data_IF_867990330874
#
_entry.id   IF_867990330874
#
_cell.length_a   1.000
_cell.length_b   1.000
_cell.length_c   1.000
_cell.angle_alpha   90.00
_cell.angle_beta   90.00
_cell.angle_gamma   90.00
#
_symmetry.space_group_name_H-M   'P 1'
#
loop_
_entity.id
_entity.type
_entity.pdbx_description
1 polymer ?
#
# COMPACT_ATOMS: atom_id res chain seq x y z
N UNK A 1 -8.54 -25.76 8.87
CA UNK A 1 -7.21 -25.43 9.38
C UNK A 1 -7.04 -23.84 8.74
N UNK A 2 -6.75 -22.87 10.08
CA UNK A 2 -6.40 -21.53 9.18
C UNK A 2 -4.39 -21.60 9.03
N UNK A 3 -4.17 -21.48 7.96
CA UNK A 3 -2.77 -21.37 7.62
C UNK A 3 -2.45 -20.09 9.20
N UNK A 4 -1.86 -20.14 9.62
CA UNK A 4 -1.39 -18.62 10.24
C UNK A 4 -0.39 -17.99 9.77
N UNK A 5 -0.79 -16.97 8.81
CA UNK A 5 -0.15 -16.48 7.88
C UNK A 5 0.76 -15.41 8.74
N UNK A 6 2.13 -15.32 8.51
CA UNK A 6 3.02 -14.77 9.18
C UNK A 6 2.59 -13.28 9.02
N UNK A 7 2.51 -12.23 10.28
CA UNK A 7 1.72 -11.11 10.89
C UNK A 7 3.39 -9.96 10.92
N UNK A 8 3.05 -9.00 9.80
CA UNK A 8 4.04 -7.59 9.84
C UNK A 8 3.86 -6.87 10.81
N UNK A 9 4.57 -6.31 11.29
CA UNK A 9 3.96 -4.46 11.90
C UNK A 9 3.95 -3.62 11.02
N UNK A 10 2.62 -2.86 11.19
CA UNK A 10 2.24 -2.12 10.27
C UNK A 10 2.34 -0.67 11.22
N UNK A 11 1.69 -0.81 12.66
CA UNK A 11 1.73 0.69 13.55
C UNK A 11 1.23 0.37 14.95
N UNK A 12 1.28 1.47 16.01
CA UNK A 12 1.39 0.72 17.29
C UNK A 12 1.48 2.19 18.08
N UNK A 13 -0.03 2.64 18.52
CA UNK A 13 -0.20 3.86 19.28
C UNK A 13 -0.81 3.55 20.08
N UNK A 14 -1.40 4.39 20.99
CA UNK A 14 -2.66 4.90 22.21
C UNK A 14 -3.81 5.42 21.37
N UNK A 15 -4.61 4.58 21.40
CA UNK A 15 -6.36 5.19 20.95
C UNK A 15 -6.50 6.41 21.29
N UNK A 16 -6.46 7.51 20.67
CA UNK A 16 -6.95 8.85 20.93
C UNK A 16 -8.76 9.01 21.68
N UNK A 17 -9.53 7.76 21.13
CA UNK A 17 -10.46 7.81 22.13
C UNK A 17 -10.59 7.03 23.60
N UNK A 18 -9.57 6.69 23.98
CA UNK A 18 -8.60 5.78 25.06
C UNK A 18 -9.47 4.14 25.54
N UNK A 19 -9.62 3.81 24.48
CA UNK A 19 -9.75 2.73 24.61
C UNK A 19 -8.33 1.46 24.85
N UNK A 20 -7.14 2.28 24.74
CA UNK A 20 -6.19 1.37 24.99
C UNK A 20 -4.69 1.48 23.87
N UNK A 21 -4.31 0.83 24.01
CA UNK A 21 -2.96 0.87 23.04
C UNK A 21 -3.67 -0.08 21.62
N UNK A 22 -3.71 0.60 20.49
CA UNK A 22 -3.86 0.00 19.49
C UNK A 22 -2.52 -0.85 18.57
N UNK A 23 -2.69 -1.73 18.50
CA UNK A 23 -1.74 -2.73 17.46
C UNK A 23 -2.15 -2.97 16.17
N UNK A 24 -1.67 -2.45 15.06
CA UNK A 24 -2.04 -2.91 13.69
C UNK A 24 -1.02 -4.38 13.20
N UNK A 25 -1.26 -5.18 12.85
CA UNK A 25 -0.71 -6.20 12.25
C UNK A 25 -1.03 -6.56 10.58
N UNK A 26 -0.06 -7.02 9.68
CA UNK A 26 -0.96 -7.71 8.83
C UNK A 26 -0.29 -8.69 7.86
N UNK A 27 -0.92 -9.10 7.58
CA UNK A 27 -0.75 -10.10 6.48
C UNK A 27 -1.27 -10.09 5.39
N UNK A 28 -0.15 -10.68 4.25
CA UNK A 28 -0.63 -11.03 2.85
C UNK A 28 -0.42 -12.07 1.82
N UNK A 29 -1.36 -11.58 1.08
CA UNK A 29 -0.98 -12.99 0.14
C UNK A 29 -0.64 -12.00 -1.48
N UNK A 30 0.38 -12.11 -2.00
CA UNK A 30 0.36 -11.54 -3.29
C UNK A 30 -0.37 -12.70 -4.86
N UNK A 31 -1.55 -12.19 -5.53
CA UNK A 31 -1.93 -13.07 -6.48
C UNK A 31 -1.53 -12.51 -7.98
N UNK A 32 -0.43 -13.32 -8.13
CA UNK A 32 0.43 -12.83 -9.94
C UNK A 32 -0.55 -12.76 -10.45
N UNK A 33 -1.92 -13.77 -10.56
CA UNK A 33 -2.37 -13.63 -12.20
C UNK A 33 -3.33 -12.53 -12.35
N UNK A 34 -3.73 -12.11 -10.76
CA UNK A 34 -4.81 -10.73 -10.90
C UNK A 34 -4.13 -9.20 -10.21
N UNK A 35 -2.52 -9.81 -10.32
CA UNK A 35 -1.71 -8.42 -9.65
C UNK A 35 -2.01 -8.16 -8.26
N UNK A 36 -2.88 -8.47 -7.43
CA UNK A 36 -3.77 -8.13 -6.09
C UNK A 36 -2.99 -8.53 -5.03
N UNK A 37 -2.27 -7.91 -4.27
CA UNK A 37 -2.23 -7.94 -3.06
C UNK A 37 -3.26 -8.31 -1.94
N UNK A 38 -3.21 -9.54 -1.69
CA UNK A 38 -4.88 -9.86 -0.54
C UNK A 38 -4.43 -9.17 0.60
N UNK A 39 -4.40 -8.24 1.27
CA UNK A 39 -3.96 -7.95 2.99
C UNK A 39 -5.58 -8.08 4.17
N UNK A 40 -4.83 -8.90 4.89
CA UNK A 40 -5.35 -8.80 6.14
C UNK A 40 -4.63 -7.57 7.11
N UNK A 41 -5.47 -6.53 8.00
CA UNK A 41 -5.06 -5.69 8.49
C UNK A 41 -5.58 -6.22 10.25
N UNK A 42 -4.86 -7.00 10.65
CA UNK A 42 -5.59 -7.54 12.53
C UNK A 42 -5.20 -6.04 13.42
N UNK A 43 -6.55 -5.60 13.88
CA UNK A 43 -6.32 -5.03 15.07
C UNK A 43 -6.76 -5.04 16.09
N UNK A 44 -5.58 -5.21 17.39
CA UNK A 44 -6.21 -5.43 18.51
C UNK A 44 -5.76 -3.88 19.43
N UNK A 45 -6.73 -3.82 19.93
CA UNK A 45 -7.51 -2.59 20.64
C UNK A 45 -7.46 -2.91 21.84
N UNK A 46 -6.34 -2.57 23.09
CA UNK A 46 -6.77 -2.60 24.53
C UNK A 46 -7.23 -4.41 24.71
N UNK A 47 -8.22 -4.38 25.24
CA UNK A 47 -8.72 -5.66 25.83
C UNK A 47 -9.85 -6.47 24.67
N UNK A 48 -10.25 -5.76 24.03
CA UNK A 48 -11.35 -5.52 22.75
C UNK A 48 -10.83 -7.05 22.22
N UNK A 49 -11.73 -7.81 21.33
CA UNK A 49 -11.67 -9.07 20.16
C UNK A 49 -10.77 -8.25 19.31
N UNK A 50 -9.83 -8.97 18.37
CA UNK A 50 -9.56 -8.59 17.35
C UNK A 50 -10.47 -8.64 16.11
N UNK A 51 -10.12 -7.13 15.35
CA UNK A 51 -11.25 -6.80 14.47
C UNK A 51 -9.92 -6.87 12.87
N UNK A 52 -10.49 -8.13 12.08
CA UNK A 52 -10.23 -8.34 10.77
C UNK A 52 -10.63 -7.37 9.81
N UNK A 53 -10.05 -6.44 9.11
CA UNK A 53 -10.47 -5.62 7.95
C UNK A 53 -9.43 -6.33 6.33
N UNK A 54 -10.00 -6.18 5.94
CA UNK A 54 -9.37 -6.46 4.20
C UNK A 54 -8.89 -4.78 3.66
N UNK A 55 -8.15 -5.08 3.25
CA UNK A 55 -7.21 -3.90 2.27
C UNK A 55 -6.54 -4.43 1.44
N UNK A 56 -7.00 -5.08 0.41
CA UNK A 56 -6.44 -5.20 -0.75
C UNK A 56 -6.14 -4.18 -1.89
N UNK A 57 -4.95 -4.42 -2.35
CA UNK A 57 -4.22 -3.32 -2.82
C UNK A 57 -3.83 -3.78 -4.48
N UNK A 58 -4.17 -3.57 -5.50
CA UNK A 58 -3.72 -4.17 -6.67
C UNK A 58 -2.07 -3.51 -6.93
N UNK A 59 -1.26 -3.68 -7.46
CA UNK A 59 0.60 -3.67 -7.41
C UNK A 59 0.46 -3.84 -8.88
N UNK A 60 1.12 -2.29 -9.55
CA UNK A 60 1.57 -2.14 -10.61
C UNK A 60 2.67 -1.98 -11.00
N UNK A 61 4.07 -2.73 -11.35
CA UNK A 61 4.81 -2.21 -12.41
C UNK A 61 5.27 -0.82 -12.86
N UNK A 62 6.70 -0.06 -12.35
CA UNK A 62 6.64 1.11 -12.64
C UNK A 62 6.69 1.08 -14.24
N UNK A 63 7.01 0.80 -15.34
CA UNK A 63 6.63 0.70 -16.80
C UNK A 63 5.16 0.11 -16.99
N UNK A 64 4.30 -0.46 -16.38
CA UNK A 64 2.96 -1.30 -16.33
C UNK A 64 2.49 0.25 -16.10
N UNK A 65 2.49 0.80 -15.32
CA UNK A 65 1.88 2.36 -14.44
C UNK A 65 1.95 3.05 -15.87
N UNK A 66 3.56 3.33 -16.32
CA UNK A 66 3.93 4.76 -16.80
C UNK A 66 2.99 4.10 -18.83
N UNK A 67 2.62 3.20 -18.63
CA UNK A 67 1.99 2.65 -20.19
C UNK A 67 0.45 2.66 -19.98
N UNK A 68 -0.19 2.75 -18.49
CA UNK A 68 -1.37 2.83 -18.32
C UNK A 68 -1.88 4.15 -18.75
N UNK A 69 -0.75 5.18 -18.03
CA UNK A 69 -1.09 6.70 -18.06
C UNK A 69 -1.08 7.65 -19.22
N UNK A 70 -0.06 6.55 -20.04
CA UNK A 70 -0.35 7.36 -21.82
C UNK A 70 -1.24 6.87 -22.40
N UNK A 71 -1.79 5.77 -22.52
CA UNK A 71 -3.11 4.91 -22.79
C UNK A 71 -4.02 5.95 -21.86
N UNK A 72 -4.38 5.80 -21.18
CA UNK A 72 -4.70 7.25 -20.49
C UNK A 72 -5.29 8.58 -21.30
N UNK A 73 -4.36 8.53 -21.98
CA UNK A 73 -4.50 10.31 -22.57
C UNK A 73 -3.47 10.88 -21.31
N UNK A 74 -2.64 10.64 -20.46
CA UNK A 74 -1.42 11.49 -20.19
C UNK A 74 -0.03 11.13 -20.56
N UNK A 75 0.44 12.72 -20.19
CA UNK A 75 2.00 12.93 -20.18
C UNK A 75 2.54 13.07 -19.33
N UNK A 76 3.33 12.03 -19.26
CA UNK A 76 4.10 11.92 -17.90
C UNK A 76 5.21 13.13 -17.69
N UNK A 77 4.84 14.16 -16.84
CA UNK A 77 6.15 15.10 -16.91
C UNK A 77 7.56 14.82 -15.92
N UNK A 78 6.85 14.16 -15.11
CA UNK A 78 8.58 14.19 -13.81
C UNK A 78 7.99 12.86 -13.27
N UNK A 79 8.79 11.99 -12.84
CA UNK A 79 8.76 11.05 -11.91
C UNK A 79 9.72 10.66 -10.80
N UNK A 80 9.25 10.88 -9.72
CA UNK A 80 10.03 11.10 -8.45
C UNK A 80 10.07 9.92 -7.16
N UNK A 81 11.33 9.84 -6.58
CA UNK A 81 11.60 8.79 -5.69
C UNK A 81 10.75 8.75 -4.33
N UNK A 82 10.52 10.31 -4.04
CA UNK A 82 10.01 10.70 -2.79
C UNK A 82 9.55 12.28 -2.72
N UNK A 83 9.37 12.47 -1.66
CA UNK A 83 8.17 14.29 -1.75
C UNK A 83 9.37 15.45 -2.24
N UNK A 84 10.82 14.63 -1.58
CA UNK A 84 11.55 16.07 -2.16
C UNK A 84 12.11 16.17 -3.36
N UNK A 85 11.43 15.57 -4.19
CA UNK A 85 11.68 15.42 -5.43
C UNK A 85 13.00 14.61 -6.11
N UNK A 86 13.93 13.79 -4.97
CA UNK A 86 14.69 13.18 -5.95
C UNK A 86 14.07 12.10 -7.38
N UNK A 87 14.74 12.16 -8.38
CA UNK A 87 14.81 11.16 -9.15
C UNK A 87 14.04 9.67 -8.88
N UNK A 88 13.00 9.15 -9.44
CA UNK A 88 12.83 7.59 -9.38
C UNK A 88 13.70 6.68 -9.60
N UNK A 89 14.26 5.71 -8.87
CA UNK A 89 15.20 4.76 -8.83
C UNK A 89 15.16 3.51 -8.11
N UNK A 90 15.49 2.46 -8.64
CA UNK A 90 15.47 1.12 -7.69
C UNK A 90 15.40 1.12 -6.80
N UNK A 91 15.78 2.14 -5.64
CA UNK A 91 15.49 2.05 -4.21
C UNK A 91 15.30 2.92 -3.77
N UNK A 92 13.63 3.84 -4.66
CA UNK A 92 12.69 4.71 -4.60
C UNK A 92 12.00 3.76 -3.28
N UNK A 93 11.28 4.82 -2.46
CA UNK A 93 10.82 3.85 -1.56
C UNK A 93 8.94 4.05 -1.65
N UNK A 94 8.88 5.26 -3.02
CA UNK A 94 7.97 5.96 -4.02
C UNK A 94 8.35 6.00 -5.05
N UNK A 95 6.97 5.81 -5.64
CA UNK A 95 6.85 6.15 -7.24
C UNK A 95 5.97 7.82 -7.55
N UNK A 96 6.25 9.10 -7.48
CA UNK A 96 5.47 9.78 -7.67
C UNK A 96 5.22 10.54 -9.36
N UNK A 97 3.93 10.44 -9.45
CA UNK A 97 4.30 10.59 -11.16
C UNK A 97 3.68 12.51 -11.25
N UNK A 98 4.18 13.12 -11.91
CA UNK A 98 3.82 14.48 -12.43
C UNK A 98 3.15 14.28 -13.82
N UNK A 99 1.48 14.16 -14.41
CA UNK A 99 1.13 14.02 -15.44
C UNK A 99 0.51 15.28 -16.01
N UNK A 100 0.60 15.57 -16.53
CA UNK A 100 -0.68 16.74 -17.87
C UNK A 100 -1.66 15.74 -18.54
N UNK A 101 -2.92 15.72 -18.58
CA UNK A 101 -3.60 15.52 -19.54
C UNK A 101 -3.71 15.90 -20.88
N UNK A 102 -3.52 14.99 -21.78
CA UNK A 102 -3.54 15.62 -23.23
C UNK A 102 -5.14 16.12 -23.60
N UNK A 103 -5.05 17.22 -23.99
CA UNK A 103 -6.66 17.64 -24.62
C UNK A 103 -6.38 17.93 -25.63
#
# INVERSE_FOLDING_TARGET
MLLLRERHPVARYDDPDGSGEVVITESNEYDRATQVNRIKWHYEIGTQPERIVENNVRIFFPQELDALLRWSGFRIDSKFGDYDRTPFESNSRKQLAVCAAHR
#
